data_IF_434636972782
#
_entry.id   IF_434636972782
#
_cell.length_a   1.000
_cell.length_b   1.000
_cell.length_c   1.000
_cell.angle_alpha   90.00
_cell.angle_beta   90.00
_cell.angle_gamma   90.00
#
_symmetry.space_group_name_H-M   'P 1'
#
loop_
_entity.id
_entity.type
_entity.pdbx_description
1 polymer ?
#
# COMPACT_ATOMS: atom_id res chain seq x y z
N UNK A 1 3.71 -17.01 7.28
CA UNK A 1 4.28 -15.64 6.35
C UNK A 1 4.99 -14.18 7.15
N UNK A 2 6.07 -13.27 7.09
CA UNK A 2 7.48 -12.84 7.36
C UNK A 2 6.29 -11.27 7.31
N UNK A 3 6.94 -10.18 8.71
CA UNK A 3 6.86 -9.37 8.57
C UNK A 3 6.82 -8.37 7.35
N UNK A 4 7.71 -8.29 6.27
CA UNK A 4 8.41 -8.20 5.35
C UNK A 4 7.47 -7.66 4.65
N UNK A 5 6.57 -9.25 4.20
CA UNK A 5 5.79 -9.51 3.14
C UNK A 5 4.59 -8.81 3.68
N UNK A 6 4.01 -9.07 4.98
CA UNK A 6 2.53 -8.34 5.78
C UNK A 6 2.96 -7.29 5.26
N UNK A 7 4.06 -6.11 5.70
CA UNK A 7 4.27 -4.84 5.38
C UNK A 7 3.79 -4.73 3.82
N UNK A 8 4.91 -5.26 3.41
CA UNK A 8 4.77 -5.10 1.24
C UNK A 8 2.97 -4.80 1.12
N UNK A 9 1.75 -5.87 1.82
CA UNK A 9 0.43 -5.53 1.33
C UNK A 9 0.11 -4.16 1.53
N UNK A 10 0.39 -4.01 2.85
CA UNK A 10 -0.24 -2.55 3.31
C UNK A 10 0.60 -1.45 2.79
N UNK A 11 1.58 -1.47 2.28
CA UNK A 11 2.36 -0.54 1.46
C UNK A 11 2.08 -0.42 -0.01
N UNK A 12 1.34 -1.28 -0.44
CA UNK A 12 1.02 -1.18 -1.59
C UNK A 12 -0.55 -0.50 -2.01
N UNK A 13 -1.10 -1.28 -0.61
CA UNK A 13 -2.47 -0.94 0.02
C UNK A 13 -2.40 1.07 0.17
N UNK A 14 -1.64 1.48 0.78
CA UNK A 14 -1.02 3.09 0.84
C UNK A 14 -0.56 3.28 -0.21
N UNK A 15 0.26 2.97 -1.29
CA UNK A 15 0.18 3.52 -2.77
C UNK A 15 -1.01 3.35 -3.21
N UNK A 16 -2.18 2.63 -3.63
CA UNK A 16 -2.86 2.68 -4.44
C UNK A 16 -4.26 3.54 -4.02
N UNK A 17 -4.22 3.66 -2.55
CA UNK A 17 -4.87 4.59 -1.99
C UNK A 17 -4.73 6.19 -2.36
N UNK A 18 -3.34 6.10 -2.07
CA UNK A 18 -2.48 7.95 -2.81
C UNK A 18 -2.22 8.03 -4.20
N UNK A 19 -2.58 7.05 -4.97
CA UNK A 19 -3.06 7.33 -6.51
C UNK A 19 -4.49 7.74 -6.60
N UNK A 20 -5.19 7.05 -5.73
CA UNK A 20 -6.84 7.29 -6.18
C UNK A 20 -7.04 8.69 -5.63
N UNK A 21 -6.17 9.39 -4.79
CA UNK A 21 -6.34 10.48 -3.73
C UNK A 21 -7.53 10.30 -2.67
N UNK A 22 -7.66 8.97 -2.11
CA UNK A 22 -8.28 8.68 -1.06
C UNK A 22 -7.98 9.62 0.04
N UNK A 23 -8.69 9.29 0.87
CA UNK A 23 -8.63 10.24 2.42
C UNK A 23 -6.85 9.55 2.97
N UNK A 24 -6.36 11.19 3.03
CA UNK A 24 -5.14 10.95 3.37
C UNK A 24 -5.27 10.60 5.14
N UNK A 25 -6.11 10.65 6.48
CA UNK A 25 -5.75 9.91 7.48
C UNK A 25 -5.76 8.51 7.18
N UNK A 26 -6.60 7.83 6.20
CA UNK A 26 -6.16 5.99 5.68
C UNK A 26 -5.33 6.19 5.29
N UNK A 27 -4.40 6.34 4.62
CA UNK A 27 -3.05 6.29 3.96
C UNK A 27 -2.23 6.98 4.80
N UNK A 28 -2.44 7.84 5.53
CA UNK A 28 -1.21 7.77 6.87
C UNK A 28 -1.58 6.51 7.95
N UNK A 29 -2.44 6.01 7.72
CA UNK A 29 -2.68 5.24 9.15
C UNK A 29 -2.12 3.61 8.67
N UNK A 30 -2.09 3.52 6.65
CA UNK A 30 -1.66 1.98 6.56
C UNK A 30 -0.09 2.30 6.62
N UNK A 31 0.67 3.74 6.27
CA UNK A 31 1.91 3.79 6.22
C UNK A 31 2.13 3.90 7.60
N UNK A 32 1.25 4.08 8.53
CA UNK A 32 2.27 3.89 10.12
C UNK A 32 2.51 2.47 10.32
N UNK A 33 1.02 1.67 9.76
CA UNK A 33 0.99 0.39 10.25
C UNK A 33 2.09 -0.85 9.45
N UNK A 34 2.71 0.23 7.95
CA UNK A 34 3.35 -0.56 7.38
C UNK A 34 5.15 -0.49 8.40
N UNK A 35 5.60 0.77 8.42
CA UNK A 35 6.56 1.55 9.69
C UNK A 35 6.76 0.16 10.61
N UNK A 36 5.33 0.05 11.29
CA UNK A 36 5.66 -0.72 12.51
C UNK A 36 5.38 -2.07 12.36
N UNK A 37 4.82 -2.57 11.65
CA UNK A 37 5.23 -4.15 11.46
C UNK A 37 6.43 -4.46 10.64
N UNK A 38 7.09 -3.48 9.72
CA UNK A 38 8.56 -4.01 9.33
C UNK A 38 9.52 -3.38 10.66
N UNK A 39 9.39 -2.63 11.15
CA UNK A 39 9.99 -2.56 12.38
C UNK A 39 10.07 -3.19 13.57
N UNK A 40 9.28 -4.30 14.04
CA UNK A 40 8.84 -5.15 14.61
C UNK A 40 9.37 -6.22 14.43
N UNK A 41 10.42 -6.63 15.50
CA UNK A 41 11.39 -7.82 16.05
C UNK A 41 10.60 -9.49 15.89
N UNK A 42 9.58 -9.20 16.83
CA UNK A 42 8.55 -10.32 16.79
C UNK A 42 7.95 -10.67 15.32
N UNK A 43 7.54 -11.83 15.51
CA UNK A 43 6.70 -12.09 14.17
C UNK A 43 5.25 -12.03 14.59
N UNK A 44 4.87 -11.06 13.92
CA UNK A 44 3.58 -10.81 13.44
C UNK A 44 2.83 -11.68 13.64
N UNK A 45 2.79 -13.09 12.61
CA UNK A 45 2.34 -14.02 12.78
C UNK A 45 2.01 -14.86 13.36
N UNK A 46 3.14 -15.32 14.29
CA UNK A 46 3.30 -15.57 15.28
C UNK A 46 2.20 -14.93 16.58
N UNK A 47 2.41 -13.81 16.53
CA UNK A 47 1.53 -13.15 17.80
C UNK A 47 -0.16 -12.87 16.99
N UNK A 48 -0.30 -13.31 15.50
CA UNK A 48 -1.96 -13.55 15.50
C UNK A 48 -2.21 -14.97 15.93
N UNK A 49 -1.34 -16.20 15.93
CA UNK A 49 -1.39 -17.49 15.84
C UNK A 49 -1.77 -17.64 17.36
N UNK A 50 -0.80 -17.01 18.48
CA UNK A 50 -1.36 -16.79 19.43
C UNK A 50 -2.84 -16.24 20.36
N UNK A 51 -3.34 -15.30 19.27
CA UNK A 51 -4.14 -14.25 19.55
C UNK A 51 -3.73 -13.14 20.03
N UNK A 52 -2.53 -12.83 20.41
CA UNK A 52 -2.19 -11.87 20.78
C UNK A 52 -2.26 -10.57 20.19
N UNK A 53 -3.00 -9.52 21.23
CA UNK A 53 -3.32 -8.01 21.23
C UNK A 53 -2.30 -7.37 20.26
N UNK A 54 -2.83 -6.94 19.21
CA UNK A 54 -2.01 -6.22 17.56
C UNK A 54 -1.98 -4.43 18.02
N UNK A 55 -3.40 -4.41 18.69
CA UNK A 55 -3.21 -2.99 19.16
C UNK A 55 -2.35 -2.36 20.34
N UNK A 56 -1.84 -2.97 20.83
CA UNK A 56 -0.40 -2.21 21.72
C UNK A 56 0.59 -2.17 20.63
N UNK A 57 0.56 -1.86 19.23
CA UNK A 57 1.69 -1.66 18.26
C UNK A 57 1.26 -0.41 18.54
N UNK A 58 2.09 0.36 18.14
CA UNK A 58 2.33 2.04 17.94
C UNK A 58 1.62 2.36 16.73
N UNK A 59 0.06 2.58 16.28
CA UNK A 59 0.22 3.61 15.09
C UNK A 59 -1.17 2.22 14.31
N UNK A 60 -0.95 0.82 15.20
CA UNK A 60 -2.15 -0.15 14.97
C UNK A 60 -3.22 0.07 15.88
N UNK A 61 -4.54 0.47 15.34
CA UNK A 61 -6.06 0.30 15.67
C UNK A 61 -6.83 -1.11 15.49
N UNK A 62 -7.68 -1.32 16.20
CA UNK A 62 -8.56 -1.76 16.14
C UNK A 62 -8.84 -2.87 14.97
N UNK A 63 -9.04 -1.70 13.82
CA UNK A 63 -9.57 -1.91 12.55
C UNK A 63 -8.15 -3.09 11.66
N UNK A 64 -7.08 -2.00 12.06
CA UNK A 64 -5.39 -2.62 11.53
C UNK A 64 -5.55 -3.91 11.83
N UNK A 65 -5.21 -3.79 13.42
CA UNK A 65 -5.38 -5.66 13.84
C UNK A 65 -6.40 -6.11 13.03
N UNK A 66 -7.51 -6.16 13.28
CA UNK A 66 -8.66 -7.04 12.49
C UNK A 66 -8.08 -7.58 10.51
N UNK A 67 -7.17 -6.54 10.32
CA UNK A 67 -7.27 -6.53 8.70
C UNK A 67 -5.67 -7.21 8.34
N UNK A 68 -4.57 -7.18 9.19
CA UNK A 68 -3.59 -8.04 9.95
C UNK A 68 -3.91 -9.31 10.07
N UNK A 69 -5.04 -9.98 10.46
CA UNK A 69 -5.09 -11.07 11.27
C UNK A 69 -5.77 -11.51 9.85
N UNK A 70 -6.91 -10.85 9.29
CA UNK A 70 -7.02 -11.18 7.71
C UNK A 70 -6.18 -11.46 6.74
N UNK A 71 -4.88 -10.68 6.69
CA UNK A 71 -3.78 -10.68 5.48
C UNK A 71 -3.11 -12.12 6.05
N UNK A 72 -2.57 -12.31 7.36
CA UNK A 72 -2.04 -13.32 7.88
C UNK A 72 -2.75 -14.47 7.57
N UNK A 73 -3.77 -14.73 7.89
CA UNK A 73 -4.73 -15.86 7.77
C UNK A 73 -5.16 -16.31 6.60
N UNK A 74 -5.66 -15.58 5.40
CA UNK A 74 -5.93 -15.85 4.33
C UNK A 74 -4.83 -15.27 3.56
N UNK A 75 -3.06 -14.89 3.38
CA UNK A 75 -2.80 -14.47 2.30
C UNK A 75 -2.95 -13.22 1.53
N UNK A 76 -4.34 -12.67 1.88
CA UNK A 76 -4.68 -11.23 0.62
C UNK A 76 -5.43 -10.46 1.78
N UNK A 77 -5.65 -9.52 0.81
CA UNK A 77 -6.24 -8.37 1.55
C UNK A 77 -7.20 -7.97 0.25
N UNK A 78 -8.38 -7.90 0.73
CA UNK A 78 -9.66 -7.77 -0.23
C UNK A 78 -9.58 -6.58 -1.36
N UNK A 79 -9.82 -5.70 0.18
CA UNK A 79 -9.41 -3.87 -0.60
C UNK A 79 -8.19 -3.77 -1.77
N UNK A 80 -7.24 -4.98 -1.10
CA UNK A 80 -6.00 -4.52 -2.23
C UNK A 80 -6.44 -5.35 -3.65
N UNK A 81 -7.25 -6.09 -3.45
CA UNK A 81 -7.37 -6.64 -4.85
C UNK A 81 -8.36 -6.30 -5.71
N UNK A 82 -9.35 -5.51 -5.07
CA UNK A 82 -10.34 -4.25 -5.81
C UNK A 82 -9.46 -3.14 -6.11
N UNK A 83 -8.86 -2.85 -5.19
CA UNK A 83 -7.80 -1.57 -5.80
C UNK A 83 -6.70 -1.95 -7.23
N UNK A 84 -6.10 -2.94 -7.15
CA UNK A 84 -5.47 -3.24 -8.09
C UNK A 84 -6.28 -3.78 -9.14
N UNK A 85 -7.80 -3.92 -9.69
CA UNK A 85 -8.61 -4.07 -10.62
C UNK A 85 -8.75 -2.48 -11.29
N UNK A 86 -9.08 -1.39 -10.38
CA UNK A 86 -9.43 0.25 -10.59
C UNK A 86 -7.87 0.92 -11.06
N UNK A 87 -6.79 0.13 -10.96
CA UNK A 87 -5.58 1.51 -11.40
C UNK A 87 -4.71 0.56 -12.73
N UNK A 88 -4.38 0.87 -14.04
CA UNK A 88 -4.32 0.25 -15.01
C UNK A 88 -2.88 0.01 -14.83
N UNK A 89 -2.40 -1.31 -15.41
CA UNK A 89 -1.12 -1.87 -14.86
C UNK A 89 -0.09 -0.56 -15.15
N UNK A 90 0.07 -0.06 -16.15
CA UNK A 90 0.87 1.09 -16.55
C UNK A 90 0.82 2.10 -15.71
N UNK A 91 0.20 2.55 -14.81
CA UNK A 91 0.09 3.29 -13.71
C UNK A 91 1.00 2.23 -12.85
N UNK A 92 0.81 1.17 -12.27
CA UNK A 92 1.20 0.27 -11.00
C UNK A 92 2.94 0.68 -11.69
N UNK A 93 3.04 0.39 -12.85
CA UNK A 93 4.50 0.42 -13.50
C UNK A 93 5.34 1.47 -13.25
N UNK A 94 4.66 3.12 -13.06
CA UNK A 94 5.24 4.20 -12.86
C UNK A 94 5.89 4.37 -11.53
N UNK A 95 5.07 3.47 -10.39
CA UNK A 95 5.60 3.47 -8.95
C UNK A 95 6.94 2.58 -9.28
N UNK A 96 7.58 1.85 -9.93
CA UNK A 96 9.09 1.33 -10.39
C UNK A 96 10.07 2.14 -10.35
N UNK A 97 9.50 3.24 -11.56
CA UNK A 97 10.55 4.24 -11.43
C UNK A 97 11.57 5.09 -10.30
N UNK A 98 12.37 5.16 -10.17
CA UNK A 98 13.37 5.42 -8.77
C UNK A 98 12.93 7.42 -9.02
N UNK A 99 12.30 7.92 -7.99
CA UNK A 99 12.19 9.34 -7.70
C UNK A 99 10.32 9.32 -7.87
N UNK A 100 9.97 8.52 -8.60
CA UNK A 100 8.60 8.28 -8.83
C UNK A 100 7.76 7.89 -7.63
N UNK A 101 7.53 8.73 -7.02
CA UNK A 101 6.02 8.10 -5.56
C UNK A 101 4.91 8.27 -5.82
N UNK A 102 4.31 7.68 -5.21
CA UNK A 102 2.53 7.42 -5.46
C UNK A 102 1.71 8.82 -5.83
N UNK A 103 2.39 9.81 -4.83
CA UNK A 103 1.55 11.25 -5.25
C UNK A 103 1.80 12.20 -6.45
N UNK A 104 3.27 11.74 -7.28
CA UNK A 104 3.69 12.13 -8.55
C UNK A 104 2.76 11.42 -9.69
N UNK A 105 2.58 10.14 -9.67
CA UNK A 105 1.68 8.83 -10.40
C UNK A 105 0.41 9.57 -10.11
N UNK A 106 0.07 10.03 -9.18
CA UNK A 106 -1.43 10.33 -8.96
C UNK A 106 -1.35 11.29 -9.93
N UNK A 107 -0.99 12.33 -10.10
CA UNK A 107 -0.69 13.78 -10.85
C UNK A 107 -0.21 13.37 -12.76
N UNK A 108 0.29 12.27 -12.74
CA UNK A 108 0.36 11.64 -14.13
C UNK A 108 -1.47 10.79 -14.59
N UNK A 109 -1.78 10.14 -13.71
CA UNK A 109 -2.81 9.59 -13.95
C UNK A 109 -4.14 10.24 -13.76
N UNK A 110 -4.27 10.84 -12.99
CA UNK A 110 -5.65 12.07 -12.59
C UNK A 110 -5.44 13.84 -13.55
N UNK A 111 -4.57 14.14 -13.75
CA UNK A 111 -4.60 15.23 -14.55
C UNK A 111 -4.01 15.13 -15.94
N UNK A 112 -3.19 13.89 -15.96
CA UNK A 112 -2.07 14.48 -17.61
C UNK A 112 -2.73 13.05 -18.41
N UNK A 113 -3.59 12.39 -17.77
CA UNK A 113 -4.48 10.85 -18.39
C UNK A 113 -3.76 9.99 -18.79
N UNK A 114 -2.46 10.01 -18.21
CA UNK A 114 -1.23 9.20 -18.66
C UNK A 114 -1.38 7.82 -17.60
N UNK A 115 -1.81 6.58 -19.10
CA UNK A 115 -2.13 5.35 -18.58
C UNK A 115 -0.86 4.19 -18.56
N UNK A 116 0.18 5.01 -19.23
CA UNK A 116 1.21 3.86 -19.67
C UNK A 116 2.62 4.71 -18.98
N UNK A 117 4.06 3.78 -18.81
CA UNK A 117 5.12 4.41 -19.16
C UNK A 117 5.68 5.37 -20.69
N UNK A 118 5.05 4.29 -21.47
CA UNK A 118 5.37 5.45 -23.04
C UNK A 118 4.41 6.73 -22.84
N UNK A 119 3.36 6.50 -22.74
CA UNK A 119 2.99 8.28 -22.73
C UNK A 119 3.90 8.75 -21.72
N UNK A 120 4.11 8.31 -20.47
CA UNK A 120 4.91 9.41 -19.64
C UNK A 120 6.42 9.69 -20.47
N UNK A 121 7.07 9.02 -20.80
CA UNK A 121 8.14 9.17 -21.61
C UNK A 121 7.83 10.31 -22.54
N UNK A 122 7.01 10.10 -23.61
CA UNK A 122 6.18 11.54 -24.51
C UNK A 122 6.05 12.97 -23.58
N UNK A 123 5.43 12.58 -22.76
CA UNK A 123 5.31 13.80 -22.05
C UNK A 123 6.18 14.20 -21.45
N UNK A 124 7.49 13.63 -20.85
CA UNK A 124 8.22 14.50 -20.55
C UNK A 124 9.25 15.04 -21.71
N UNK A 125 9.27 14.29 -22.72
CA UNK A 125 10.39 14.51 -23.87
C UNK A 125 9.60 15.74 -24.56
N UNK A 126 8.30 15.96 -24.37
CA UNK A 126 7.51 17.17 -24.80
C UNK A 126 7.65 18.47 -24.52
N UNK A 127 7.77 18.73 -23.07
CA UNK A 127 7.88 19.67 -22.16
C UNK A 127 8.97 20.11 -21.45
#
# INVERSE_FOLDING_TARGET
MRNDQIAAVFEELADLLEIQQANPFRVRAYRNATRTISSTADSIAALVEEKSDLTKFSGIGKDLANQIVGVVTTGKHEKLTELRTQVPDGVLDMLRIPGVGPKKVAVFFHKLNLTSLDELKQAAQEG
#
